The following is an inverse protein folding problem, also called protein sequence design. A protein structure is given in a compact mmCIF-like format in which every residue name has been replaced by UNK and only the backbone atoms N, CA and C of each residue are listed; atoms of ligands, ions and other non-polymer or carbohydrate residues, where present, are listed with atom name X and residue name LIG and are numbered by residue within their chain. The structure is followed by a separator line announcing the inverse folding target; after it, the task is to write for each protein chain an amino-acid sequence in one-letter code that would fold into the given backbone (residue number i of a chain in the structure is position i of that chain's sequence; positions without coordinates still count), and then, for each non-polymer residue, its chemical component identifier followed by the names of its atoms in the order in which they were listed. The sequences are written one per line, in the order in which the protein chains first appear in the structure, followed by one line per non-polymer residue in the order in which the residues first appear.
data_IF_834412716685
#
_entry.id   IF_834412716685
#
_cell.length_a   1.000
_cell.length_b   1.000
_cell.length_c   1.000
_cell.angle_alpha   90.00
_cell.angle_beta   90.00
_cell.angle_gamma   90.00
#
_symmetry.space_group_name_H-M   'P 1'
#
loop_
_entity.id
_entity.type
_entity.pdbx_description
1 polymer ?
#
# COMPACT_ATOMS: atom_id res chain seq x y z
N UNK A 1 8.46 -17.59 -16.54
CA UNK A 1 10.02 -17.55 -15.35
C UNK A 1 9.68 -16.23 -14.74
N UNK A 2 9.44 -16.10 -13.62
CA UNK A 2 8.92 -14.65 -13.03
C UNK A 2 10.20 -13.99 -12.61
N UNK A 3 10.59 -12.61 -13.03
CA UNK A 3 11.82 -11.49 -12.70
C UNK A 3 11.26 -10.64 -11.88
N UNK A 4 11.77 -10.12 -11.06
CA UNK A 4 11.64 -8.86 -9.73
C UNK A 4 12.89 -8.08 -10.25
N UNK A 5 12.54 -6.58 -10.60
CA UNK A 5 14.18 -5.64 -10.32
C UNK A 5 13.79 -4.46 -9.90
N UNK A 6 14.46 -3.33 -9.53
CA UNK A 6 14.08 -1.89 -9.26
C UNK A 6 13.67 -1.13 -10.35
N UNK A 7 12.48 -0.87 -9.81
CA UNK A 7 11.59 -0.06 -11.13
C UNK A 7 12.04 1.22 -11.23
N UNK A 8 11.73 1.48 -12.53
CA UNK A 8 12.15 2.98 -13.48
C UNK A 8 11.05 4.00 -12.91
N UNK A 9 11.24 5.19 -13.33
CA UNK A 9 10.52 6.39 -12.86
C UNK A 9 9.66 6.14 -14.30
N UNK A 10 9.73 5.68 -15.19
CA UNK A 10 8.90 5.38 -16.35
C UNK A 10 8.05 4.67 -16.14
N UNK A 11 8.43 3.19 -15.46
CA UNK A 11 7.94 1.97 -15.08
C UNK A 11 6.75 1.94 -14.13
N UNK A 12 7.18 3.20 -13.05
CA UNK A 12 6.28 3.49 -12.30
C UNK A 12 4.85 4.29 -12.48
N UNK A 13 5.20 5.34 -13.13
CA UNK A 13 4.32 6.06 -14.04
C UNK A 13 3.55 5.68 -14.72
N UNK A 14 3.95 4.55 -15.74
CA UNK A 14 2.95 4.04 -16.47
C UNK A 14 2.06 2.53 -15.71
N UNK A 15 2.69 2.10 -14.92
CA UNK A 15 2.06 1.02 -13.86
C UNK A 15 0.84 1.46 -13.02
N UNK A 16 1.01 2.48 -12.72
CA UNK A 16 0.33 3.70 -11.72
C UNK A 16 -1.03 4.50 -12.23
N UNK A 17 -0.61 4.61 -13.45
CA UNK A 17 -1.70 5.32 -14.10
C UNK A 17 -2.65 4.36 -15.13
N UNK A 18 -1.59 3.10 -15.18
CA UNK A 18 -3.15 2.01 -16.23
C UNK A 18 -2.91 0.75 -15.81
N UNK A 19 -2.30 0.45 -14.79
CA UNK A 19 -2.71 -0.84 -13.82
C UNK A 19 -3.63 -0.93 -12.23
N UNK A 20 -3.30 0.19 -11.94
CA UNK A 20 -3.75 0.66 -10.76
C UNK A 20 -5.31 1.75 -10.39
N UNK A 21 -5.96 0.91 -10.33
CA UNK A 21 -7.40 1.63 -10.28
C UNK A 21 -7.62 3.14 -9.69
N UNK A 22 -6.35 3.36 -8.81
CA UNK A 22 -6.34 4.69 -8.64
C UNK A 22 -5.53 6.19 -9.04
N UNK A 23 -4.88 5.65 -10.45
CA UNK A 23 -5.01 6.18 -11.70
C UNK A 23 -3.63 7.41 -10.96
N UNK A 24 -3.43 7.17 -9.98
CA UNK A 24 -2.25 8.17 -9.44
C UNK A 24 -0.88 7.27 -8.80
N UNK A 25 0.14 8.25 -8.75
CA UNK A 25 1.80 8.04 -8.61
C UNK A 25 1.75 8.49 -7.16
N UNK A 26 1.63 7.94 -6.39
CA UNK A 26 1.72 8.34 -4.66
C UNK A 26 3.32 8.17 -4.67
N UNK A 27 3.66 9.11 -3.54
CA UNK A 27 5.20 9.38 -3.06
C UNK A 27 5.65 7.53 -2.62
N UNK A 28 6.39 6.95 -3.18
CA UNK A 28 7.21 6.66 -3.59
C UNK A 28 8.92 6.09 -3.11
N UNK A 29 9.35 5.39 -2.08
CA UNK A 29 9.94 5.04 -1.16
C UNK A 29 11.21 3.94 -2.11
N UNK A 30 10.66 3.28 -2.75
CA UNK A 30 11.31 2.05 -3.54
C UNK A 30 10.00 0.99 -4.31
N UNK A 31 10.35 1.04 -5.61
CA UNK A 31 9.37 0.08 -6.06
C UNK A 31 10.35 -1.06 -6.90
N UNK A 32 9.57 -1.85 -7.40
CA UNK A 32 10.28 -3.20 -8.35
C UNK A 32 8.91 -3.54 -9.39
N UNK A 33 9.84 -3.40 -10.41
CA UNK A 33 9.11 -4.08 -11.70
C UNK A 33 9.13 -5.36 -11.76
N UNK A 34 8.56 -5.56 -12.46
CA UNK A 34 7.67 -7.22 -12.13
C UNK A 34 7.43 -7.51 -13.61
N UNK A 35 8.19 -8.97 -14.21
CA UNK A 35 8.27 -9.52 -15.14
C UNK A 35 7.80 -10.96 -14.87
N UNK A 36 6.95 -11.38 -16.32
CA UNK A 36 6.43 -12.96 -16.24
C UNK A 36 7.00 -13.42 -17.53
N UNK A 37 7.81 -14.26 -18.21
CA UNK A 37 8.14 -14.77 -19.57
C UNK A 37 8.68 -13.71 -19.91
N UNK A 38 9.50 -12.47 -19.81
CA UNK A 38 9.98 -11.61 -20.45
C UNK A 38 9.32 -10.29 -20.01
N UNK A 39 8.20 -10.76 -20.10
CA UNK A 39 7.03 -9.36 -20.31
C UNK A 39 6.88 -8.96 -19.17
N UNK A 40 6.46 -7.25 -19.17
CA UNK A 40 6.45 -6.43 -17.97
C UNK A 40 5.02 -6.21 -17.81
N UNK A 41 4.97 -7.06 -16.16
CA UNK A 41 3.19 -7.42 -15.97
C UNK A 41 2.69 -6.23 -14.85
N UNK A 42 3.72 -5.13 -14.17
CA UNK A 42 3.39 -4.29 -13.48
C UNK A 42 4.78 -3.52 -12.50
N UNK A 43 4.14 -3.32 -11.46
CA UNK A 43 5.08 -3.10 -10.23
C UNK A 43 4.86 -3.08 -9.18
N UNK A 44 5.51 -3.19 -8.03
CA UNK A 44 4.81 -3.01 -6.47
C UNK A 44 5.52 -2.16 -5.99
N UNK A 45 5.21 -1.27 -5.05
CA UNK A 45 5.51 -0.27 -4.39
C UNK A 45 5.64 -0.12 -2.57
N UNK A 46 6.46 0.74 -2.60
CA UNK A 46 6.24 0.85 -0.50
C UNK A 46 7.09 2.30 -0.55
N UNK A 47 6.72 2.83 0.62
CA UNK A 47 6.73 4.23 1.05
C UNK A 47 6.76 3.94 2.71
N UNK A 48 8.01 4.63 2.91
CA UNK A 48 8.07 5.13 4.72
C UNK A 48 7.19 5.26 5.61
N UNK A 49 6.20 5.48 5.16
CA UNK A 49 4.48 6.18 5.52
C UNK A 49 4.76 7.69 6.08
N UNK A 50 3.76 8.22 6.48
CA UNK A 50 4.07 9.47 6.89
C UNK A 50 5.28 9.24 8.20
N UNK A 51 5.89 10.72 8.30
CA UNK A 51 6.86 10.66 9.65
C UNK A 51 6.27 10.49 11.06
N UNK A 52 6.38 9.69 11.78
CA UNK A 52 6.16 9.29 13.05
C UNK A 52 5.14 8.77 13.11
N UNK A 53 4.10 8.47 12.29
CA UNK A 53 2.87 7.42 12.38
C UNK A 53 3.07 5.94 12.76
N UNK A 54 4.10 5.36 11.83
CA UNK A 54 4.33 4.36 11.42
C UNK A 54 5.55 3.97 12.81
N UNK A 55 6.49 4.96 12.90
CA UNK A 55 7.21 4.25 14.03
C UNK A 55 6.93 4.08 15.74
N UNK A 56 5.53 5.34 15.69
CA UNK A 56 4.76 5.05 17.08
C UNK A 56 3.98 3.99 16.77
N UNK A 57 3.39 3.55 15.78
CA UNK A 57 2.41 2.57 16.07
C UNK A 57 3.18 1.28 16.06
N UNK A 58 4.09 0.84 15.76
CA UNK A 58 5.14 -0.39 15.77
C UNK A 58 6.19 -0.09 17.11
N UNK A 59 6.53 1.04 17.49
CA UNK A 59 7.77 1.33 18.45
C UNK A 59 9.30 1.15 17.66
N UNK A 60 9.17 1.99 16.14
CA UNK A 60 10.16 1.87 15.78
C UNK A 60 10.55 2.99 15.51
N UNK A 61 11.94 3.16 14.82
CA UNK A 61 13.11 4.39 14.55
C UNK A 61 12.40 4.46 12.88
N UNK A 62 12.97 5.14 12.26
CA UNK A 62 12.25 6.32 11.53
C UNK A 62 13.13 4.72 9.91
N UNK A 63 11.97 4.65 9.19
CA UNK A 63 12.72 3.35 8.39
C UNK A 63 12.53 2.53 8.55
N UNK A 64 12.79 1.85 9.30
CA UNK A 64 12.01 0.08 9.97
C UNK A 64 10.90 -0.04 9.72
N UNK A 65 9.64 0.65 9.56
CA UNK A 65 8.59 0.42 9.29
C UNK A 65 7.98 0.88 8.10
N UNK A 66 8.10 0.34 7.14
CA UNK A 66 7.40 0.79 5.49
C UNK A 66 5.84 0.04 5.39
N UNK A 67 5.70 0.84 4.25
CA UNK A 67 4.54 0.41 3.61
C UNK A 67 4.14 -0.09 2.47
N UNK A 68 3.32 -1.34 2.35
CA UNK A 68 3.16 -1.97 0.76
C UNK A 68 2.06 -0.47 0.61
N UNK A 69 2.07 0.06 -0.56
CA UNK A 69 1.05 1.20 -0.91
C UNK A 69 0.59 1.13 -2.41
N UNK A 70 1.44 0.06 -3.43
CA UNK A 70 0.86 0.18 -4.66
C UNK A 70 1.17 -1.92 -4.80
N UNK A 71 0.06 -2.14 -5.61
CA UNK A 71 0.27 -3.29 -6.30
C UNK A 71 -0.56 -2.86 -7.52
N UNK A 72 0.42 -2.63 -8.56
CA UNK A 72 -0.25 -2.57 -9.61
C UNK A 72 0.30 -3.54 -11.24
N UNK A 73 -0.80 -4.13 -11.14
CA UNK A 73 0.05 -5.98 -11.67
C UNK A 73 -1.14 -5.79 -12.81
N UNK A 74 -0.89 -5.88 -14.31
CA UNK A 74 -1.79 -5.93 -15.29
C UNK A 74 -3.01 -7.09 -15.95
N UNK A 75 -3.26 -7.72 -14.56
CA UNK A 75 -3.67 -8.78 -14.31
C UNK A 75 -3.72 -10.14 -15.63
N UNK A 76 -2.80 -9.74 -16.16
CA UNK A 76 -2.84 -11.17 -17.43
C UNK A 76 -1.51 -11.76 -16.96
N UNK A 77 -0.85 -11.96 -16.33
CA UNK A 77 -0.29 -12.83 -15.49
C UNK A 77 -0.55 -13.93 -14.66
N UNK A 78 0.02 -15.37 -15.30
CA UNK A 78 -0.49 -16.68 -14.92
C UNK A 78 -0.12 -16.48 -13.17
N UNK A 79 0.77 -16.38 -13.28
CA UNK A 79 1.37 -16.70 -11.51
C UNK A 79 0.24 -15.58 -10.55
N UNK A 80 0.16 -16.33 -9.50
CA UNK A 80 -0.77 -15.57 -9.01
C UNK A 80 0.31 -13.83 -8.15
N UNK A 81 -0.70 -13.01 -8.01
CA UNK A 81 -0.17 -12.07 -7.28
C UNK A 81 0.47 -11.96 -5.84
N UNK A 82 0.03 -12.63 -5.27
CA UNK A 82 0.74 -13.06 -3.54
C UNK A 82 2.14 -13.43 -4.43
N UNK A 83 2.32 -14.40 -4.86
CA UNK A 83 3.81 -14.59 -5.38
C UNK A 83 4.65 -13.71 -5.66
N UNK A 84 3.73 -12.72 -6.27
CA UNK A 84 5.23 -11.42 -6.73
C UNK A 84 5.18 -10.26 -5.41
N UNK A 85 3.98 -10.52 -4.73
CA UNK A 85 4.38 -9.93 -3.60
C UNK A 85 5.58 -10.23 -2.52
N UNK A 86 5.39 -11.50 -2.47
CA UNK A 86 6.20 -12.64 -1.82
C UNK A 86 7.36 -12.39 -1.83
N UNK A 87 8.02 -12.51 -3.59
CA UNK A 87 9.14 -12.23 -3.94
C UNK A 87 9.81 -10.28 -3.78
N UNK A 88 8.69 -9.62 -3.90
CA UNK A 88 9.36 -8.27 -3.76
C UNK A 88 9.58 -8.18 -1.88
N UNK A 89 9.10 -8.74 -1.23
CA UNK A 89 9.22 -8.86 0.18
C UNK A 89 10.77 -8.94 0.63
N UNK A 90 11.09 -9.96 -0.12
CA UNK A 90 12.68 -10.74 -0.01
C UNK A 90 13.36 -9.56 -0.66
N UNK A 91 13.36 -9.00 -1.93
CA UNK A 91 14.22 -7.98 -2.22
C UNK A 91 13.81 -6.76 -1.48
N UNK A 92 12.65 -6.54 -0.91
CA UNK A 92 12.53 -5.50 0.09
C UNK A 92 13.88 -5.18 1.16
N UNK A 93 14.06 -6.69 2.02
CA UNK A 93 14.68 -6.90 2.78
C UNK A 93 16.44 -6.11 2.43
N UNK A 94 16.84 -7.20 1.14
CA UNK A 94 18.29 -6.32 0.87
C UNK A 94 18.29 -4.96 0.16
N UNK A 95 17.16 -4.23 0.32
CA UNK A 95 16.84 -2.92 -0.85
C UNK A 95 17.48 -2.22 0.85
N UNK A 96 16.43 -2.81 1.78
CA UNK A 96 16.56 -1.61 3.02
C UNK A 96 16.72 -2.48 4.09
N UNK A 97 18.06 -2.81 4.50
CA UNK A 97 18.17 -3.57 5.50
C UNK A 97 17.93 -3.57 6.74
N UNK A 98 17.55 -1.84 7.23
CA UNK A 98 16.90 -1.66 8.52
C UNK A 98 15.69 -1.73 8.77
N UNK A 99 15.14 -2.21 7.77
CA UNK A 99 13.15 -2.20 7.59
C UNK A 99 13.16 -3.55 8.62
N UNK A 100 12.21 -3.50 9.33
CA UNK A 100 11.72 -4.74 10.18
C UNK A 100 10.36 -4.87 10.25
N UNK A 101 9.56 -4.34 9.61
CA UNK A 101 7.83 -4.36 9.48
C UNK A 101 7.54 -3.84 8.12
N UNK A 102 6.43 -4.44 7.74
CA UNK A 102 5.39 -3.86 6.37
C UNK A 102 4.24 -3.86 6.89
N UNK A 103 3.33 -2.80 6.68
CA UNK A 103 1.81 -2.75 6.51
C UNK A 103 1.53 -2.56 5.53
N UNK A 104 0.09 -2.97 5.41
CA UNK A 104 -0.71 -2.45 4.08
C UNK A 104 -2.44 -2.60 4.66
N UNK A 105 -2.96 -1.91 4.09
CA UNK A 105 -4.28 -1.85 3.94
C UNK A 105 -5.34 -2.03 2.52
N UNK A 106 -6.47 -3.09 2.88
CA UNK A 106 -7.14 -3.37 2.00
C UNK A 106 -8.52 -2.72 1.94
N UNK A 107 -8.38 -2.13 1.22
CA UNK A 107 -10.15 -0.82 0.90
C UNK A 107 -11.18 -1.58 1.17
N UNK A 108 -11.95 -1.80 2.15
CA UNK A 108 -13.28 -2.73 2.26
C UNK A 108 -14.14 -1.76 1.66
N UNK A 109 -14.27 -0.52 1.63
CA UNK A 109 -15.19 0.71 1.88
C UNK A 109 -15.53 1.03 0.36
N UNK A 110 -14.14 1.43 -0.40
CA UNK A 110 -14.00 1.89 -1.32
C UNK A 110 -14.08 0.71 -2.81
N UNK A 111 -13.14 -0.12 -2.37
CA UNK A 111 -12.90 -1.05 -3.27
C UNK A 111 -13.32 -2.53 -3.22
N UNK A 112 -14.19 -2.97 -1.76
CA UNK A 112 -14.21 -4.61 -1.25
C UNK A 112 -13.07 -5.38 -1.40
N UNK A 113 -12.29 -4.39 -0.84
CA UNK A 113 -10.62 -5.33 -0.85
C UNK A 113 -10.98 -5.71 0.40
N UNK A 114 -11.19 -7.50 0.38
CA UNK A 114 -11.07 -8.03 1.63
C UNK A 114 -9.74 -8.51 2.23
N UNK A 115 -8.73 -7.96 1.27
CA UNK A 115 -7.42 -8.82 1.49
C UNK A 115 -6.95 -9.82 1.08
N UNK A 116 -7.35 -10.12 0.13
CA UNK A 116 -6.61 -12.07 -0.53
C UNK A 116 -5.62 -11.85 -0.25
N UNK A 117 -4.57 -11.15 -1.40
CA UNK A 117 -3.14 -11.58 -2.06
C UNK A 117 -2.70 -11.61 0.11
N UNK A 118 -2.65 -10.79 0.82
CA UNK A 118 -2.39 -10.66 2.17
C UNK A 118 -2.69 -12.36 3.20
N UNK A 119 -3.73 -12.45 3.26
CA UNK A 119 -4.66 -13.60 3.76
C UNK A 119 -3.57 -14.82 2.81
N UNK A 120 -3.25 -14.87 1.98
CA UNK A 120 -2.96 -16.44 1.44
C UNK A 120 -1.15 -15.55 1.39
N UNK A 121 -0.49 -14.84 1.60
CA UNK A 121 0.81 -14.59 1.58
C UNK A 121 1.32 -14.09 3.22
N UNK A 122 1.01 -15.26 4.20
CA UNK A 122 1.84 -15.10 5.26
C UNK A 122 1.82 -13.88 5.69
N UNK A 123 0.81 -13.19 5.99
CA UNK A 123 0.79 -11.76 6.47
C UNK A 123 0.03 -12.03 7.58
N UNK A 124 0.22 -11.26 9.31
CA UNK A 124 -0.89 -11.47 10.27
C UNK A 124 -1.68 -10.10 10.16
N UNK A 125 -3.46 -10.78 9.98
CA UNK A 125 -4.19 -9.74 10.21
C UNK A 125 -4.20 -9.04 11.85
N UNK A 126 -4.27 -7.45 11.32
CA UNK A 126 -4.19 -6.51 12.88
C UNK A 126 -5.72 -5.71 12.62
N UNK A 127 -6.86 -6.58 12.45
CA UNK A 127 -7.98 -5.73 12.74
C UNK A 127 -8.38 -5.10 11.54
N UNK A 128 -9.29 -4.51 11.81
CA UNK A 128 -10.20 -3.69 11.00
C UNK A 128 -10.07 -2.28 11.15
N UNK A 129 -9.52 -0.96 10.76
CA UNK A 129 -9.85 0.37 10.83
C UNK A 129 -10.90 0.83 10.44
N UNK A 130 -10.93 1.63 11.20
CA UNK A 130 -12.04 3.20 10.22
C UNK A 130 -11.34 4.33 10.29
N UNK A 131 -11.68 5.38 9.36
CA UNK A 131 -11.07 6.25 8.83
C UNK A 131 -10.91 7.58 9.20
N UNK A 132 -10.77 8.76 9.80
CA UNK A 132 -11.98 9.29 10.46
C UNK A 132 -13.10 10.25 9.73
N UNK A 133 -13.80 11.07 10.24
CA UNK A 133 -14.33 11.75 9.72
C UNK A 133 -13.66 12.93 8.46
N UNK A 134 -13.83 12.94 7.43
CA UNK A 134 -13.51 14.10 6.77
C UNK A 134 -12.21 14.21 6.19
N UNK A 135 -12.19 12.63 6.07
CA UNK A 135 -10.32 11.85 5.47
C UNK A 135 -10.89 11.99 3.51
N UNK A 136 -12.05 11.60 3.35
CA UNK A 136 -12.29 11.20 2.24
C UNK A 136 -13.93 12.37 2.04
N UNK A 137 -13.75 12.94 0.92
CA UNK A 137 -15.03 13.67 0.45
C UNK A 137 -15.24 13.36 -1.19
N UNK A 138 -16.56 13.04 -1.14
CA UNK A 138 -17.53 12.86 -2.84
C UNK A 138 -17.71 13.74 -3.55
N UNK A 139 -17.05 14.50 -4.69
CA UNK A 139 -17.19 15.53 -5.71
C UNK A 139 -18.10 15.34 -6.80
N UNK A 140 -19.38 15.22 -7.29
CA UNK A 140 -19.90 14.39 -7.96
C UNK A 140 -20.06 13.19 -7.86
N UNK A 141 -19.94 11.92 -8.88
CA UNK A 141 -19.74 11.05 -8.35
C UNK A 141 -18.45 10.17 -8.29
N UNK A 142 -17.60 11.14 -7.75
CA UNK A 142 -15.99 10.48 -7.65
C UNK A 142 -15.47 11.06 -5.86
N UNK A 143 -15.10 9.37 -5.33
CA UNK A 143 -14.50 9.75 -4.04
C UNK A 143 -13.21 10.39 -4.25
N UNK A 144 -12.90 11.37 -3.23
CA UNK A 144 -11.77 12.02 -3.28
C UNK A 144 -10.90 12.19 -1.95
N UNK A 145 -9.55 11.21 -1.50
CA UNK A 145 -9.14 11.86 -0.29
C UNK A 145 -8.68 13.12 0.27
N UNK A 146 -8.90 13.79 1.01
CA UNK A 146 -8.64 15.13 1.57
C UNK A 146 -7.70 15.99 1.67
N UNK A 147 -6.35 14.93 1.37
CA UNK A 147 -5.13 15.28 1.12
C UNK A 147 -4.90 15.75 -0.45
N UNK A 148 -5.59 15.17 -1.48
CA UNK A 148 -5.69 15.33 -2.79
C UNK A 148 -6.82 16.36 -3.01
N UNK A 149 -7.58 16.76 -2.38
CA UNK A 149 -8.45 18.07 -1.88
C UNK A 149 -7.72 19.38 -2.03
N UNK A 150 -7.07 18.69 -0.57
CA UNK A 150 -6.06 20.28 -0.36
C UNK A 150 -5.23 20.49 -1.26
N UNK A 151 -4.46 19.58 -2.22
CA UNK A 151 -3.49 19.83 -2.88
C UNK A 151 -3.83 20.48 -4.24
N UNK A 152 -5.25 20.13 -4.10
CA UNK A 152 -5.97 21.04 -5.44
C UNK A 152 -6.17 22.02 -5.25
N UNK A 153 -7.31 22.37 -4.44
CA UNK A 153 -8.30 23.27 -4.19
C UNK A 153 -7.73 24.68 -3.08
N UNK A 154 -6.34 23.69 -2.14
CA UNK A 154 -6.11 24.64 -0.90
C UNK A 154 -6.88 24.41 0.33
N UNK A 155 -6.29 24.55 1.24
CA UNK A 155 -7.24 24.69 2.89
C UNK A 155 -8.19 24.94 2.93
N UNK A 156 -8.90 25.98 2.29
CA UNK A 156 -9.70 26.76 2.81
C UNK A 156 -11.42 25.97 1.60
N UNK A 157 -12.02 25.24 2.29
CA UNK A 157 -12.89 24.32 2.17
C UNK A 157 -14.11 25.34 1.48
N UNK A 158 -14.30 26.41 2.02
CA UNK A 158 -15.43 27.38 0.68
C UNK A 158 -14.75 27.40 -0.68
N UNK A 159 -13.55 26.94 -0.91
CA UNK A 159 -12.89 27.10 -2.52
C UNK A 159 -13.28 26.15 -2.98
N UNK A 160 -13.85 24.52 -2.55
CA UNK A 160 -13.62 23.47 -2.37
C UNK A 160 -14.94 22.93 -3.79
N UNK A 161 -14.92 22.22 -5.43
CA UNK A 161 -16.55 22.44 -5.43
C UNK A 161 -17.19 21.52 -4.11
N UNK A 162 -18.44 21.51 -5.03
CA UNK A 162 -19.36 20.77 -4.34
C UNK A 162 -19.21 19.82 -3.87
N UNK A 163 -18.86 19.65 -2.26
CA UNK A 163 -18.68 18.27 -2.02
C UNK A 163 -19.92 17.93 -0.62
N UNK A 164 -19.88 16.39 -0.34
CA UNK A 164 -19.99 15.04 0.48
C UNK A 164 -19.33 14.77 1.50
N UNK A 165 -19.18 14.79 2.91
CA UNK A 165 -18.41 14.25 3.73
C UNK A 165 -19.04 12.73 3.79
N UNK A 166 -18.04 12.21 3.04
CA UNK A 166 -18.36 10.43 2.76
C UNK A 166 -18.10 9.85 4.30
N UNK A 167 -18.20 10.14 5.15
CA UNK A 167 -17.91 9.58 6.57
C UNK A 167 -16.73 9.00 6.83
N UNK A 168 -16.85 7.41 7.61
CA UNK A 168 -15.63 6.29 7.99
C UNK A 168 -15.80 5.47 6.83
N UNK A 169 -14.50 5.25 6.52
CA UNK A 169 -14.23 4.05 5.58
C UNK A 169 -13.65 2.81 6.34
N UNK A 170 -14.12 2.00 5.74
CA UNK A 170 -13.48 0.49 6.92
C UNK A 170 -11.74 0.17 5.94
N UNK A 171 -11.38 -0.24 6.81
CA UNK A 171 -10.11 -0.87 6.32
C UNK A 171 -9.44 -1.93 6.77
N UNK A 172 -8.96 -3.17 5.94
CA UNK A 172 -8.36 -4.22 6.89
C UNK A 172 -6.98 -4.17 6.63
N UNK A 173 -6.33 -3.95 7.65
CA UNK A 173 -4.34 -4.12 8.15
C UNK A 173 -3.94 -5.31 8.20
N UNK A 174 -3.02 -5.61 7.06
CA UNK A 174 -2.46 -6.49 7.56
C UNK A 174 -0.97 -6.26 7.75
N UNK A 175 0.03 -7.38 8.82
CA UNK A 175 1.48 -6.83 8.90
C UNK A 175 2.46 -8.01 7.99
N UNK A 176 3.52 -7.75 7.95
CA UNK A 176 4.25 -8.61 7.11
C UNK A 176 6.03 -8.51 8.07
N UNK A 177 6.43 -8.64 9.37
CA UNK A 177 7.45 -8.81 9.56
C UNK A 177 8.91 -9.46 8.49
N UNK A 178 9.36 -8.94 8.63
CA UNK A 178 10.90 -8.99 7.65
C UNK A 178 11.81 -9.79 8.54
N UNK A 179 11.83 -10.33 9.79
CA UNK A 179 12.43 -10.57 10.35
C UNK A 179 11.88 -11.60 11.75
N UNK A 180 12.50 -12.55 12.73
CA UNK A 180 12.06 -13.52 13.08
C UNK A 180 11.65 -12.82 14.48
N UNK A 181 12.34 -11.81 15.15
CA UNK A 181 11.92 -11.22 16.48
C UNK A 181 10.80 -10.23 16.30
N UNK A 182 10.64 -9.97 15.06
CA UNK A 182 9.37 -9.27 14.71
C UNK A 182 7.72 -9.77 14.39
N UNK A 183 8.41 -11.03 14.17
CA UNK A 183 7.56 -12.16 14.04
C UNK A 183 6.78 -12.50 15.48
N UNK A 184 8.01 -12.61 16.15
CA UNK A 184 7.33 -13.34 17.53
C UNK A 184 6.78 -11.90 18.40
N UNK A 185 7.47 -11.34 18.17
CA UNK A 185 6.90 -10.01 19.00
C UNK A 185 4.65 -9.42 18.51
N UNK A 186 4.46 -10.03 17.00
CA UNK A 186 3.16 -9.95 16.58
C UNK A 186 2.61 -11.56 16.83
N UNK A 187 3.13 -12.31 17.28
CA UNK A 187 2.60 -13.79 17.67
C UNK A 187 2.70 -13.89 18.88
N UNK A 188 3.43 -13.77 19.53
CA UNK A 188 3.50 -14.04 21.13
C UNK A 188 2.44 -13.53 21.71
N UNK A 189 1.64 -14.42 22.61
CA UNK A 189 0.33 -13.95 22.96
C UNK A 189 -0.79 -14.49 22.37
N UNK A 190 -0.70 -14.60 21.11
CA UNK A 190 -1.48 -15.75 20.45
C UNK A 190 -1.43 -17.21 20.53
N UNK A 191 -1.57 -17.90 21.83
CA UNK A 191 -1.63 -18.97 22.21
C UNK A 191 -2.97 -19.71 22.82
#
# INVERSE_FOLDING_TARGET
MIRLGLATPNQIRYACKHYHYAGVVPPIHVAFSCYEDGEFVGIIAYNAGTANVLPQRFGTISGQALELIRVALNGKQKTPTTRFVAISLKLLRKQKPNARVVVSYADITNQGHEGTIYRAGNWIYDGRIKTGKGVYYKVGDVVIHGRAMRKRFGNDKSKWPKFENVGEMEKHRFIYPLDRDWYNKFTDGVS
#
